data_IF_928408909135
#
_entry.id   IF_928408909135
#
_cell.length_a   1.000
_cell.length_b   1.000
_cell.length_c   1.000
_cell.angle_alpha   90.00
_cell.angle_beta   90.00
_cell.angle_gamma   90.00
#
_symmetry.space_group_name_H-M   'P 1'
#
loop_
_entity.id
_entity.type
_entity.pdbx_description
1 polymer ?
#
# COMPACT_ATOMS: atom_id res chain seq x y z
N UNK A 1 -60.43 -37.65 -45.65
CA UNK A 1 -59.37 -36.60 -46.57
C UNK A 1 -58.29 -36.20 -45.75
N UNK A 2 -57.70 -37.08 -45.79
CA UNK A 2 -56.07 -37.12 -45.39
C UNK A 2 -55.06 -36.23 -46.02
N UNK A 3 -54.83 -35.33 -44.71
CA UNK A 3 -54.01 -33.81 -45.09
C UNK A 3 -52.74 -34.25 -45.79
N UNK A 4 -52.25 -33.88 -47.08
CA UNK A 4 -50.57 -34.47 -47.66
C UNK A 4 -49.75 -33.41 -47.07
N UNK A 5 -48.81 -33.88 -46.27
CA UNK A 5 -47.48 -33.57 -46.02
C UNK A 5 -46.90 -32.53 -46.73
N UNK A 6 -45.94 -31.08 -46.64
CA UNK A 6 -45.63 -30.43 -47.47
C UNK A 6 -44.06 -30.99 -48.00
N UNK A 7 -44.23 -30.53 -49.67
CA UNK A 7 -43.42 -31.64 -50.82
C UNK A 7 -41.99 -31.23 -50.07
N UNK A 8 -41.49 -30.16 -48.99
CA UNK A 8 -40.32 -30.53 -48.68
C UNK A 8 -39.91 -31.44 -47.51
N UNK A 9 -41.13 -32.28 -46.81
CA UNK A 9 -40.75 -33.08 -45.87
C UNK A 9 -40.01 -34.75 -46.90
N UNK A 10 -40.93 -34.89 -48.15
CA UNK A 10 -40.92 -35.71 -49.30
C UNK A 10 -38.95 -35.36 -49.48
N UNK A 11 -38.55 -34.23 -49.57
CA UNK A 11 -37.14 -34.39 -50.20
C UNK A 11 -35.98 -34.48 -48.59
N UNK A 12 -36.63 -34.28 -47.90
CA UNK A 12 -35.88 -34.86 -46.56
C UNK A 12 -36.17 -35.66 -45.88
N UNK A 13 -36.99 -36.97 -46.33
CA UNK A 13 -37.44 -38.26 -45.92
C UNK A 13 -36.09 -38.89 -46.15
N UNK A 14 -35.26 -38.41 -47.30
CA UNK A 14 -34.33 -39.91 -47.57
C UNK A 14 -33.25 -39.60 -46.76
N UNK A 15 -32.87 -38.20 -46.77
CA UNK A 15 -31.59 -37.99 -45.66
C UNK A 15 -31.95 -38.34 -44.17
N UNK A 16 -32.93 -37.98 -43.76
CA UNK A 16 -33.87 -38.40 -42.47
C UNK A 16 -33.16 -40.20 -42.11
N UNK A 17 -33.89 -40.85 -42.93
CA UNK A 17 -33.61 -42.43 -42.79
C UNK A 17 -32.02 -42.76 -43.16
N UNK A 18 -31.23 -41.88 -44.05
CA UNK A 18 -29.93 -42.20 -43.57
C UNK A 18 -29.25 -41.90 -42.57
N UNK A 19 -29.47 -40.65 -42.03
CA UNK A 19 -29.08 -40.29 -41.00
C UNK A 19 -29.79 -41.11 -39.73
N UNK A 20 -30.84 -41.94 -39.47
CA UNK A 20 -31.50 -42.74 -38.61
C UNK A 20 -30.93 -44.11 -39.03
N UNK A 21 -30.66 -44.65 -39.93
CA UNK A 21 -29.01 -46.05 -40.14
C UNK A 21 -28.35 -45.56 -39.56
N UNK A 22 -27.72 -44.72 -39.98
CA UNK A 22 -25.95 -44.38 -39.33
C UNK A 22 -26.36 -44.32 -37.96
N UNK A 23 -26.87 -43.10 -37.31
CA UNK A 23 -27.43 -43.53 -35.66
C UNK A 23 -27.66 -44.92 -35.23
N UNK A 24 -28.47 -45.57 -36.23
CA UNK A 24 -28.57 -47.10 -35.82
C UNK A 24 -27.64 -48.32 -35.46
N UNK A 25 -26.45 -47.81 -36.63
CA UNK A 25 -25.24 -48.79 -36.90
C UNK A 25 -24.81 -48.54 -35.14
N UNK A 26 -24.28 -50.35 -35.59
CA UNK A 26 -23.49 -50.72 -33.98
C UNK A 26 -22.33 -50.13 -33.88
N UNK A 27 -21.48 -49.24 -34.61
CA UNK A 27 -20.30 -48.57 -34.57
C UNK A 27 -20.95 -47.55 -34.17
N UNK A 28 -21.76 -46.88 -34.58
CA UNK A 28 -22.03 -45.37 -33.66
C UNK A 28 -22.96 -45.33 -32.58
N UNK A 29 -23.06 -46.81 -31.95
CA UNK A 29 -24.16 -46.81 -30.66
C UNK A 29 -22.89 -47.40 -29.68
N UNK A 30 -21.92 -48.05 -30.18
CA UNK A 30 -20.87 -48.25 -29.75
C UNK A 30 -19.58 -46.92 -28.94
N UNK A 31 -19.73 -46.61 -30.06
CA UNK A 31 -19.27 -45.00 -29.68
C UNK A 31 -19.31 -44.36 -28.67
N UNK A 32 -21.03 -43.84 -28.73
CA UNK A 32 -22.17 -43.33 -27.75
C UNK A 32 -21.69 -44.22 -26.54
N UNK A 33 -21.57 -45.31 -26.48
CA UNK A 33 -21.47 -46.21 -25.39
C UNK A 33 -20.43 -46.03 -24.84
N UNK A 34 -19.22 -45.94 -25.47
CA UNK A 34 -17.92 -45.63 -24.88
C UNK A 34 -17.78 -44.25 -24.28
N UNK A 35 -18.10 -43.38 -24.90
CA UNK A 35 -18.65 -41.69 -24.95
C UNK A 35 -19.80 -41.41 -23.13
N UNK A 36 -20.42 -42.27 -23.46
CA UNK A 36 -21.61 -42.17 -21.78
C UNK A 36 -20.92 -42.11 -20.65
N UNK A 37 -19.73 -42.36 -20.33
CA UNK A 37 -19.13 -42.32 -18.98
C UNK A 37 -18.66 -41.01 -18.80
N UNK A 38 -17.84 -40.94 -20.03
CA UNK A 38 -17.14 -39.41 -20.19
C UNK A 38 -18.08 -38.00 -20.34
N UNK A 39 -18.86 -38.37 -20.85
CA UNK A 39 -20.26 -37.51 -20.77
C UNK A 39 -20.95 -37.42 -19.62
N UNK A 40 -21.37 -38.28 -18.76
CA UNK A 40 -21.59 -38.75 -17.53
C UNK A 40 -20.99 -37.88 -16.17
N UNK A 41 -19.40 -38.14 -16.11
CA UNK A 41 -18.20 -37.63 -15.15
C UNK A 41 -18.45 -35.69 -16.06
N UNK A 42 -18.42 -35.55 -17.09
CA UNK A 42 -18.58 -33.67 -16.97
C UNK A 42 -20.06 -33.58 -16.81
N UNK A 43 -20.82 -34.23 -16.93
CA UNK A 43 -22.33 -33.32 -16.32
C UNK A 43 -22.64 -33.51 -14.69
N UNK A 44 -21.74 -34.57 -13.86
CA UNK A 44 -21.34 -34.94 -12.37
C UNK A 44 -20.43 -33.63 -11.86
N UNK A 45 -19.71 -33.08 -12.89
CA UNK A 45 -18.90 -31.84 -12.37
C UNK A 45 -18.95 -30.95 -13.24
N UNK A 46 -19.67 -30.46 -13.86
CA UNK A 46 -20.27 -29.23 -14.66
C UNK A 46 -21.50 -28.74 -13.30
N UNK A 47 -21.78 -28.85 -12.73
CA UNK A 47 -23.03 -28.32 -11.72
C UNK A 47 -21.98 -27.91 -10.75
N UNK A 48 -21.46 -28.31 -9.77
CA UNK A 48 -20.18 -28.10 -8.57
C UNK A 48 -19.53 -26.95 -9.25
N UNK A 49 -19.19 -27.24 -10.21
CA UNK A 49 -17.85 -26.70 -10.73
C UNK A 49 -18.82 -24.92 -10.94
N UNK A 50 -20.00 -25.40 -11.13
CA UNK A 50 -20.56 -23.76 -11.73
C UNK A 50 -20.99 -23.11 -10.68
N UNK A 51 -21.41 -23.77 -9.61
CA UNK A 51 -21.78 -23.78 -7.92
C UNK A 51 -20.37 -22.96 -7.74
N UNK A 52 -19.20 -23.53 -7.51
CA UNK A 52 -18.13 -23.13 -7.38
C UNK A 52 -17.87 -21.47 -7.88
N UNK A 53 -17.71 -21.56 -8.86
CA UNK A 53 -17.87 -20.64 -10.20
C UNK A 53 -18.01 -18.89 -9.52
N UNK A 54 -19.59 -19.60 -9.34
CA UNK A 54 -20.68 -18.42 -8.89
C UNK A 54 -20.10 -18.06 -7.85
N UNK A 55 -19.53 -18.89 -6.59
CA UNK A 55 -19.05 -18.02 -5.58
C UNK A 55 -17.42 -17.25 -5.23
N UNK A 56 -16.77 -17.69 -6.36
CA UNK A 56 -15.57 -16.77 -6.62
C UNK A 56 -16.05 -15.64 -7.38
N UNK A 57 -16.77 -15.73 -8.30
CA UNK A 57 -17.37 -14.71 -9.12
C UNK A 57 -17.49 -12.92 -8.45
N UNK A 58 -18.05 -12.88 -7.55
CA UNK A 58 -18.09 -11.77 -6.37
C UNK A 58 -16.38 -10.96 -6.01
N UNK A 59 -15.76 -12.20 -6.08
CA UNK A 59 -14.13 -12.04 -5.51
C UNK A 59 -13.06 -11.55 -6.97
N UNK A 60 -13.74 -12.07 -8.08
CA UNK A 60 -13.12 -11.91 -9.07
C UNK A 60 -13.37 -10.47 -9.57
N UNK A 61 -14.44 -10.32 -9.38
CA UNK A 61 -15.37 -8.69 -9.44
C UNK A 61 -14.58 -7.78 -8.78
N UNK A 62 -14.66 -7.68 -7.37
CA UNK A 62 -14.09 -7.12 -6.22
C UNK A 62 -12.20 -6.62 -6.62
N UNK A 63 -11.99 -7.52 -7.34
CA UNK A 63 -10.34 -7.77 -7.83
C UNK A 63 -10.08 -6.91 -8.79
N UNK A 64 -10.50 -7.40 -9.58
CA UNK A 64 -10.99 -6.40 -11.13
C UNK A 64 -10.68 -4.97 -11.24
N UNK A 65 -12.67 -4.66 -11.05
CA UNK A 65 -13.20 -3.47 -10.74
C UNK A 65 -12.29 -2.49 -9.47
N UNK A 66 -12.30 -3.06 -8.49
CA UNK A 66 -11.69 -1.90 -7.14
C UNK A 66 -10.30 -2.06 -6.51
N UNK A 67 -10.07 -3.31 -6.63
CA UNK A 67 -8.70 -3.79 -6.05
C UNK A 67 -7.70 -3.46 -7.30
N UNK A 68 -7.35 -4.12 -8.36
CA UNK A 68 -6.50 -3.77 -9.34
C UNK A 68 -6.23 -2.34 -10.14
N UNK A 69 -7.22 -1.81 -10.13
CA UNK A 69 -7.26 -0.15 -10.96
C UNK A 69 -6.08 0.50 -9.85
N UNK A 70 -6.79 0.40 -8.34
CA UNK A 70 -5.84 1.03 -7.34
C UNK A 70 -4.94 0.75 -6.99
N UNK A 71 -4.24 -0.57 -7.62
CA UNK A 71 -2.66 -0.91 -7.52
C UNK A 71 -1.99 -0.57 -8.61
N UNK A 72 -2.62 -0.44 -9.31
CA UNK A 72 -2.42 -0.26 -11.09
C UNK A 72 -2.01 1.66 -10.93
N UNK A 73 -2.80 2.49 -10.29
CA UNK A 73 -2.57 3.87 -10.46
C UNK A 73 -1.82 4.22 -9.75
N UNK A 74 -1.35 5.29 -10.04
CA UNK A 74 0.15 6.16 -9.20
C UNK A 74 -0.45 7.14 -8.66
N UNK A 75 -0.13 7.49 -7.20
CA UNK A 75 -0.35 8.63 -6.39
C UNK A 75 0.13 9.91 -7.03
N UNK A 76 -1.01 11.01 -7.29
CA UNK A 76 -0.28 11.90 -7.27
C UNK A 76 -0.33 13.08 -6.47
N UNK A 77 0.80 12.59 -5.54
CA UNK A 77 1.52 13.56 -4.52
C UNK A 77 2.56 14.46 -4.77
N UNK A 78 2.14 15.06 -6.00
CA UNK A 78 2.83 16.58 -6.13
C UNK A 78 4.84 15.99 -6.19
N UNK A 79 5.39 16.56 -5.96
CA UNK A 79 6.73 16.48 -5.31
C UNK A 79 7.44 15.01 -5.01
N UNK A 80 6.34 14.68 -4.22
CA UNK A 80 6.40 13.52 -3.52
C UNK A 80 6.17 12.43 -4.60
N UNK A 81 4.86 12.66 -5.88
CA UNK A 81 5.03 11.12 -6.46
C UNK A 81 6.09 11.06 -6.83
N UNK A 82 6.02 9.19 -6.85
CA UNK A 82 7.37 8.47 -7.09
C UNK A 82 6.94 7.98 -8.90
N UNK A 83 5.86 8.54 -9.14
CA UNK A 83 5.45 7.74 -10.41
C UNK A 83 5.22 6.47 -11.20
N UNK A 84 5.72 5.81 -10.18
CA UNK A 84 5.13 4.22 -9.43
C UNK A 84 3.94 3.63 -9.75
N UNK A 85 3.27 2.80 -10.18
CA UNK A 85 2.04 2.19 -9.58
C UNK A 85 2.36 1.95 -7.81
N UNK A 86 1.16 2.03 -7.28
CA UNK A 86 0.83 1.91 -5.93
C UNK A 86 1.69 0.76 -5.55
N UNK A 87 1.06 -0.70 -6.01
CA UNK A 87 1.69 -2.03 -6.07
C UNK A 87 3.20 -2.03 -5.31
N UNK A 88 4.05 -1.02 -6.39
CA UNK A 88 5.42 -1.00 -6.61
C UNK A 88 6.03 -0.13 -5.10
N UNK A 89 5.22 0.93 -4.54
CA UNK A 89 5.04 1.76 -3.75
C UNK A 89 5.35 1.11 -2.15
N UNK A 90 4.22 0.30 -2.49
CA UNK A 90 4.10 -0.57 -1.18
C UNK A 90 4.97 -2.21 -1.15
N UNK A 91 5.70 -2.17 -2.35
CA UNK A 91 6.71 -3.14 -1.89
C UNK A 91 7.55 -2.43 -1.41
N UNK A 92 8.11 -1.36 -1.92
CA UNK A 92 9.17 -0.37 -1.26
C UNK A 92 8.73 0.16 0.06
N UNK A 93 8.19 -0.06 0.59
CA UNK A 93 7.46 0.26 1.61
C UNK A 93 7.83 -0.45 2.70
N UNK A 94 6.77 -1.64 2.29
CA UNK A 94 7.16 -3.18 3.27
C UNK A 94 8.71 -3.55 3.56
N UNK A 95 9.65 -2.96 2.78
CA UNK A 95 11.62 -3.40 2.49
C UNK A 95 11.34 -2.35 4.02
N UNK A 96 11.37 -0.79 3.47
CA UNK A 96 11.45 0.17 4.29
C UNK A 96 11.34 -0.44 5.81
N UNK A 97 9.31 -0.82 5.82
CA UNK A 97 8.78 -1.06 7.38
C UNK A 97 9.23 -1.86 8.12
N UNK A 98 10.16 -2.96 7.46
CA UNK A 98 10.67 -4.47 8.21
C UNK A 98 12.05 -3.24 8.87
N UNK A 99 12.94 -2.70 8.11
CA UNK A 99 14.09 -2.10 8.86
C UNK A 99 13.71 -0.90 10.01
N UNK A 100 12.51 -0.28 9.94
CA UNK A 100 12.31 1.01 10.77
C UNK A 100 11.80 0.15 12.25
N UNK A 101 11.02 -1.26 12.19
CA UNK A 101 10.53 -1.37 13.09
C UNK A 101 11.50 -2.26 14.23
N UNK A 102 12.67 -2.32 13.38
CA UNK A 102 13.77 -3.04 14.38
C UNK A 102 14.87 -1.83 15.03
N UNK A 103 14.30 -0.52 14.91
CA UNK A 103 14.54 1.22 15.62
C UNK A 103 13.38 1.53 16.34
N UNK A 104 12.16 0.79 16.02
CA UNK A 104 11.09 1.46 16.59
C UNK A 104 10.30 0.67 17.82
N UNK A 105 10.61 -0.30 18.12
CA UNK A 105 10.13 -1.04 18.68
C UNK A 105 10.64 -0.62 20.73
N UNK A 106 11.27 0.65 20.53
CA UNK A 106 11.91 0.37 22.18
C UNK A 106 12.67 0.30 23.14
N UNK A 107 12.70 -1.63 22.46
CA UNK A 107 13.45 -2.46 23.61
C UNK A 107 14.88 -2.37 23.07
N UNK A 108 15.40 -1.75 21.93
CA UNK A 108 16.93 -1.42 21.91
C UNK A 108 17.61 -0.63 23.16
N UNK A 109 18.65 -1.39 23.54
CA UNK A 109 19.48 -0.78 24.33
C UNK A 109 20.10 0.66 24.92
N UNK A 110 19.56 1.64 23.23
CA UNK A 110 19.74 2.80 22.98
C UNK A 110 18.99 3.59 22.72
N UNK A 111 18.87 4.84 23.93
CA UNK A 111 18.08 5.74 24.13
C UNK A 111 18.57 6.76 23.27
N UNK A 112 18.06 6.78 22.13
CA UNK A 112 18.82 7.87 21.40
C UNK A 112 17.86 9.15 21.31
N UNK A 113 19.00 10.46 22.05
CA UNK A 113 18.55 11.80 21.96
C UNK A 113 18.49 12.47 20.91
N UNK A 114 17.24 12.48 20.72
CA UNK A 114 17.42 12.89 19.24
C UNK A 114 16.95 14.40 19.62
N UNK A 115 18.11 15.05 19.64
CA UNK A 115 18.39 17.04 19.93
C UNK A 115 17.80 18.01 18.27
N UNK A 116 16.12 17.81 18.41
CA UNK A 116 15.70 18.66 17.45
C UNK A 116 16.52 19.77 16.92
N UNK A 117 17.33 19.97 16.18
CA UNK A 117 18.46 21.32 15.30
C UNK A 117 17.58 21.86 14.26
N UNK A 118 17.42 22.98 14.28
CA UNK A 118 16.33 23.43 12.95
C UNK A 118 16.45 25.16 13.35
N UNK A 119 15.89 25.79 12.77
CA UNK A 119 16.13 27.14 12.38
C UNK A 119 14.51 27.33 12.75
N UNK A 120 13.94 26.76 12.04
CA UNK A 120 12.30 27.07 12.44
C UNK A 120 11.87 26.36 13.64
N UNK A 121 11.54 27.64 14.03
CA UNK A 121 10.51 26.83 15.76
C UNK A 121 9.16 27.16 15.36
N UNK A 122 8.75 25.46 15.50
CA UNK A 122 7.37 25.04 15.08
C UNK A 122 6.35 25.58 16.87
N UNK A 123 5.33 26.29 16.57
CA UNK A 123 4.36 26.10 17.98
C UNK A 123 3.10 25.17 17.46
N UNK A 124 3.00 24.29 17.99
CA UNK A 124 1.23 23.60 17.80
C UNK A 124 0.36 24.72 18.37
N UNK A 125 -1.05 24.73 18.21
CA UNK A 125 -1.66 25.24 18.72
C UNK A 125 -2.51 24.49 19.81
N UNK A 126 -2.32 24.60 21.30
CA UNK A 126 -2.98 24.12 22.08
C UNK A 126 -3.93 22.82 21.97
N UNK A 127 -3.38 21.77 21.79
CA UNK A 127 -4.38 20.24 22.25
C UNK A 127 -4.17 20.15 23.41
N UNK A 128 -5.32 18.75 23.79
CA UNK A 128 -5.17 18.64 24.69
C UNK A 128 -4.24 18.20 26.12
N UNK A 129 -2.94 18.29 25.19
CA UNK A 129 -1.45 18.40 26.12
C UNK A 129 -0.79 19.28 26.16
N UNK A 130 -1.20 20.45 25.99
CA UNK A 130 -0.96 22.29 25.85
C UNK A 130 0.15 22.64 24.50
N UNK A 131 0.44 23.56 24.62
CA UNK A 131 1.42 23.96 23.95
C UNK A 131 2.42 23.05 23.21
N UNK A 132 2.89 22.42 22.09
CA UNK A 132 4.12 21.77 21.87
C UNK A 132 5.19 22.88 21.34
N UNK A 133 6.05 23.00 21.71
CA UNK A 133 7.39 23.26 20.72
C UNK A 133 8.10 22.62 20.00
N UNK A 134 8.19 22.67 19.00
CA UNK A 134 9.67 21.86 18.12
C UNK A 134 10.36 22.37 17.25
N UNK A 135 11.41 22.03 16.84
CA UNK A 135 12.41 22.68 15.99
C UNK A 135 12.58 21.89 14.25
N UNK A 136 12.61 22.27 13.60
CA UNK A 136 12.52 21.28 12.18
C UNK A 136 13.91 22.85 10.98
N UNK A 137 14.54 22.13 10.51
CA UNK A 137 15.12 22.35 9.85
C UNK A 137 14.55 23.23 8.37
N UNK A 138 13.90 22.58 7.81
CA UNK A 138 12.88 23.57 7.02
C UNK A 138 11.76 23.21 7.01
N UNK A 139 11.03 24.29 6.53
CA UNK A 139 9.89 24.73 6.48
C UNK A 139 8.51 23.60 6.35
N UNK A 140 7.83 23.27 7.11
CA UNK A 140 6.63 21.96 7.36
C UNK A 140 5.80 22.84 6.19
N UNK A 141 5.41 21.71 4.99
CA UNK A 141 4.82 22.73 3.96
C UNK A 141 2.87 22.00 4.27
N UNK A 142 2.87 21.08 5.01
CA UNK A 142 1.20 20.66 4.98
C UNK A 142 1.30 19.55 5.34
N UNK A 143 0.09 18.78 4.74
CA UNK A 143 -0.11 17.30 5.03
C UNK A 143 -0.70 17.26 3.51
N UNK A 144 -0.53 15.84 2.88
CA UNK A 144 -0.94 15.54 1.74
C UNK A 144 -0.72 13.46 2.43
N UNK A 145 -2.23 12.99 2.14
CA UNK A 145 -3.32 13.39 1.80
C UNK A 145 -3.52 14.47 3.35
N UNK A 146 -4.63 15.49 3.24
CA UNK A 146 -4.91 16.39 4.62
C UNK A 146 -6.09 15.24 5.08
N UNK A 147 -5.92 15.38 6.78
CA UNK A 147 -6.45 14.65 7.34
C UNK A 147 -8.02 14.91 6.88
N UNK A 148 -8.99 14.08 7.26
CA UNK A 148 -10.14 13.51 7.14
C UNK A 148 -10.72 14.46 7.83
N UNK A 149 -12.10 14.85 7.97
CA UNK A 149 -13.20 15.79 8.38
C UNK A 149 -13.80 14.46 9.53
N UNK A 150 -13.80 13.42 9.28
CA UNK A 150 -14.51 12.09 9.79
C UNK A 150 -13.54 10.92 9.32
N UNK A 151 -13.65 9.74 10.30
CA UNK A 151 -13.16 8.86 9.77
C UNK A 151 -14.08 7.83 8.52
N UNK A 152 -13.04 7.34 7.84
CA UNK A 152 -14.13 7.34 6.52
C UNK A 152 -15.06 5.90 6.96
N UNK A 153 -16.11 5.59 6.60
CA UNK A 153 -16.90 4.55 7.01
C UNK A 153 -16.20 3.35 6.62
N UNK A 154 -16.14 2.40 7.47
CA UNK A 154 -15.83 1.14 7.24
C UNK A 154 -16.82 0.52 7.14
N UNK A 155 -17.37 -0.78 5.80
CA UNK A 155 -18.58 -1.42 5.57
C UNK A 155 -18.11 -2.56 5.10
N UNK A 156 -17.79 -3.23 6.15
CA UNK A 156 -17.26 -4.80 5.82
C UNK A 156 -18.36 -5.53 5.45
N UNK A 157 -19.72 -5.20 5.59
CA UNK A 157 -21.08 -5.69 5.70
C UNK A 157 -21.48 -5.54 4.01
N UNK A 158 -20.83 -5.06 3.44
CA UNK A 158 -21.00 -4.74 2.20
C UNK A 158 -20.40 -5.73 0.49
N UNK A 159 -20.50 -6.04 0.11
CA UNK A 159 -19.62 -6.72 -0.76
C UNK A 159 -18.83 -5.78 -1.73
N UNK A 160 -17.60 -5.94 -1.77
CA UNK A 160 -17.02 -5.30 -2.72
C UNK A 160 -16.96 -4.89 -3.40
N UNK A 161 -17.52 -5.69 -4.62
CA UNK A 161 -17.91 -5.39 -6.11
C UNK A 161 -18.81 -4.48 -6.25
N UNK A 162 -19.29 -4.08 -4.92
CA UNK A 162 -21.05 -2.96 -4.89
C UNK A 162 -20.13 -1.83 -4.41
N UNK A 163 -19.03 -2.07 -3.85
CA UNK A 163 -18.36 -0.44 -3.24
C UNK A 163 -17.94 0.27 -4.18
N UNK A 164 -17.83 1.51 -3.27
CA UNK A 164 -16.98 2.78 -4.87
C UNK A 164 -15.30 2.72 -4.50
N UNK A 165 -14.94 2.12 -5.54
CA UNK A 165 -13.48 2.16 -5.66
C UNK A 165 -12.62 3.67 -4.85
N UNK A 166 -11.69 3.59 -3.89
CA UNK A 166 -11.13 4.18 -3.09
C UNK A 166 -10.21 5.32 -4.49
N UNK A 167 -10.69 6.55 -3.90
CA UNK A 167 -10.27 7.77 -4.93
C UNK A 167 -8.49 8.22 -4.25
N UNK A 168 -7.51 8.26 -5.24
CA UNK A 168 -6.16 8.63 -4.81
C UNK A 168 -6.35 10.05 -5.35
N UNK A 169 -7.07 10.64 -6.03
CA UNK A 169 -6.34 11.87 -5.58
C UNK A 169 -6.56 13.01 -4.62
N UNK A 170 -5.92 13.62 -4.15
CA UNK A 170 -5.37 14.56 -3.18
C UNK A 170 -5.13 15.99 -3.47
N UNK A 171 -5.51 16.76 -2.77
CA UNK A 171 -5.49 18.41 -2.85
C UNK A 171 -4.63 18.78 -1.11
N UNK A 172 -3.17 18.84 -1.32
CA UNK A 172 -2.67 19.15 0.19
C UNK A 172 -3.08 20.53 0.52
N UNK A 173 -3.23 20.19 1.71
CA UNK A 173 -3.61 21.43 2.71
C UNK A 173 -1.95 22.22 3.38
N UNK A 174 -2.16 23.18 3.36
CA UNK A 174 -1.05 23.96 3.61
C UNK A 174 -1.24 24.04 5.20
N UNK A 175 0.18 24.14 5.62
CA UNK A 175 0.09 23.98 7.52
C UNK A 175 0.32 25.05 7.98
N UNK A 176 -0.84 25.28 9.30
CA UNK A 176 -1.51 25.76 9.96
C UNK A 176 -0.93 26.07 11.02
N UNK A 177 0.05 26.99 11.77
CA UNK A 177 0.59 27.41 13.03
C UNK A 177 0.97 28.50 12.98
N UNK A 178 2.11 28.71 13.67
CA UNK A 178 2.61 29.85 14.16
C UNK A 178 4.22 29.34 14.13
N UNK A 179 4.93 30.06 13.12
CA UNK A 179 6.60 29.80 12.54
C UNK A 179 6.85 31.16 12.94
N UNK A 180 8.34 30.89 13.55
CA UNK A 180 9.23 31.99 13.64
C UNK A 180 10.65 31.20 13.46
N UNK A 181 11.66 32.35 12.71
CA UNK A 181 12.74 31.76 12.37
C UNK A 181 13.64 32.46 13.43
N UNK A 182 14.07 31.36 14.11
CA UNK A 182 14.77 31.31 15.75
C UNK A 182 16.05 30.87 15.23
N UNK A 183 16.87 31.76 14.31
CA UNK A 183 18.58 31.61 14.22
C UNK A 183 18.91 30.73 15.26
N UNK A 184 19.96 29.18 15.48
CA UNK A 184 20.58 28.71 16.58
C UNK A 184 21.88 29.87 16.47
N UNK A 185 21.95 30.01 17.56
CA UNK A 185 24.02 30.62 18.23
C UNK A 185 24.23 28.70 17.91
N UNK A 186 25.46 28.86 17.45
CA UNK A 186 26.09 27.51 17.50
C UNK A 186 26.93 27.78 18.62
N UNK A 187 27.48 28.97 19.12
CA UNK A 187 28.03 29.16 20.25
C UNK A 187 27.64 28.81 21.48
N UNK A 188 26.14 29.46 21.28
CA UNK A 188 25.40 28.89 22.67
C UNK A 188 24.89 27.61 22.83
N UNK A 189 24.88 27.17 21.69
CA UNK A 189 24.74 25.08 21.49
C UNK A 189 25.88 24.86 22.22
N UNK A 190 27.24 25.19 21.67
CA UNK A 190 28.54 24.63 22.01
C UNK A 190 28.91 24.63 23.69
N UNK A 191 28.33 25.98 24.26
CA UNK A 191 28.40 26.52 25.82
C UNK A 191 27.74 24.93 26.49
N UNK A 192 26.23 24.94 26.12
CA UNK A 192 25.37 24.10 26.69
C UNK A 192 25.61 22.60 26.68
N UNK A 193 25.93 22.11 25.46
CA UNK A 193 26.56 21.07 25.18
C UNK A 193 27.43 20.57 26.31
N UNK A 194 28.92 21.21 26.36
CA UNK A 194 29.95 21.31 27.26
C UNK A 194 29.53 21.37 28.68
N UNK A 195 28.42 21.82 29.04
CA UNK A 195 27.70 21.64 30.93
C UNK A 195 26.89 20.62 30.52
N UNK A 196 26.30 20.20 29.72
CA UNK A 196 25.14 18.76 30.01
C UNK A 196 25.92 17.63 29.49
N UNK A 197 27.70 17.48 28.80
CA UNK A 197 28.18 16.34 29.18
C UNK A 197 28.96 16.22 30.56
N UNK A 198 28.38 15.76 31.41
CA UNK A 198 29.21 15.85 32.70
C UNK A 198 30.69 15.14 32.32
N UNK A 199 31.35 15.60 32.92
CA UNK A 199 32.93 15.19 33.12
C UNK A 199 32.31 13.98 34.33
N UNK A 200 31.57 12.65 32.89
CA UNK A 200 32.04 11.22 34.06
C UNK A 200 33.72 10.88 34.16
N UNK A 201 33.80 11.04 35.43
CA UNK A 201 34.98 10.73 36.03
C UNK A 201 34.63 8.90 35.78
N UNK A 202 36.35 8.32 35.59
CA UNK A 202 36.55 7.36 35.99
C UNK A 202 35.75 6.18 34.75
N UNK A 203 37.35 6.11 34.20
CA UNK A 203 37.85 4.69 33.27
C UNK A 203 38.04 5.08 32.19
N UNK A 204 39.51 5.08 32.20
CA UNK A 204 40.62 5.22 31.09
C UNK A 204 40.32 4.76 29.52
N UNK A 205 39.48 4.08 29.10
CA UNK A 205 39.05 3.34 27.62
C UNK A 205 38.34 4.22 27.53
N UNK A 206 37.59 5.19 28.09
CA UNK A 206 36.25 6.42 27.10
C UNK A 206 37.03 7.83 26.84
N UNK A 207 38.11 7.77 27.37
CA UNK A 207 38.73 9.02 27.24
C UNK A 207 39.03 9.75 25.84
N UNK A 208 39.53 9.02 24.70
CA UNK A 208 39.32 8.90 23.36
C UNK A 208 38.21 9.01 22.51
N UNK A 209 36.79 8.41 23.29
CA UNK A 209 35.42 8.74 22.60
C UNK A 209 35.06 9.77 22.96
N UNK A 210 35.27 10.47 24.06
CA UNK A 210 34.80 11.89 24.70
C UNK A 210 35.48 12.77 23.82
N UNK A 211 36.79 12.86 23.60
CA UNK A 211 37.59 13.57 22.70
C UNK A 211 37.23 13.23 21.21
N UNK A 212 37.04 12.19 20.85
CA UNK A 212 35.90 12.31 19.18
C UNK A 212 34.68 13.15 19.28
N UNK A 213 34.33 12.63 19.93
CA UNK A 213 32.98 13.53 20.28
C UNK A 213 32.81 15.37 20.29
N UNK A 214 33.84 15.37 21.30
CA UNK A 214 34.52 17.03 21.04
C UNK A 214 34.58 17.61 20.03
N UNK A 215 35.45 16.65 19.31
CA UNK A 215 36.40 17.09 17.73
C UNK A 215 34.95 16.86 16.98
N UNK A 216 33.95 16.28 16.94
CA UNK A 216 32.82 16.03 15.73
C UNK A 216 32.14 16.80 16.07
N UNK A 217 31.78 17.54 17.47
CA UNK A 217 30.57 18.20 17.54
C UNK A 217 31.62 19.81 17.33
N UNK A 218 32.48 20.33 17.50
CA UNK A 218 33.80 21.42 17.21
C UNK A 218 33.80 21.43 15.58
N UNK A 219 33.52 20.56 14.89
CA UNK A 219 33.90 20.59 13.75
C UNK A 219 32.25 20.74 12.73
N UNK A 220 31.45 19.99 13.56
CA UNK A 220 29.89 20.03 13.33
C UNK A 220 29.10 21.63 13.44
N UNK A 221 29.84 21.91 14.67
CA UNK A 221 29.26 24.02 14.45
C UNK A 221 30.19 24.46 14.38
N UNK A 222 30.97 24.23 13.26
CA UNK A 222 31.96 25.15 12.44
C UNK A 222 33.11 26.10 13.24
N UNK A 223 33.48 25.41 14.30
CA UNK A 223 34.92 25.65 14.58
C UNK A 223 35.74 25.61 13.85
N UNK A 224 35.81 25.72 12.17
CA UNK A 224 37.12 26.14 11.38
C UNK A 224 37.56 27.08 11.80
N UNK A 225 38.78 26.84 12.26
CA UNK A 225 40.17 27.65 12.55
C UNK A 225 39.92 29.04 11.65
N UNK A 226 39.64 30.24 12.41
CA UNK A 226 39.70 31.63 11.78
C UNK A 226 41.27 31.54 11.63
N UNK A 227 41.91 30.98 10.15
CA UNK A 227 43.34 31.08 9.78
C UNK A 227 43.28 32.51 9.36
N UNK A 228 44.83 32.81 10.18
CA UNK A 228 45.53 34.23 10.12
C UNK A 228 46.55 33.62 8.68
#
# INVERSE_FOLDING_TARGET
MIERLPRTLDLAAPALRTARDVTRSGAVQGLLAAFRPAARTVSEVSDPLGAALADLRPVARCVADNVAPVLRATVPDGRHSTGQPVWRDAASLAVGLNSSVASFDQNGYFVRYLLGLGNQLVTTSATAGGEVQGRSELPIQGSSPPKPSSTPPYRPDVPCETQRRVDLETTPRPFRASRRNAPIDPRAVAREARRLLPESGDGAARGGRQAALRQTLGALLGQGEDGR
#
